data_IF_953331209985
#
_entry.id   IF_953331209985
#
_cell.length_a   1.000
_cell.length_b   1.000
_cell.length_c   1.000
_cell.angle_alpha   90.00
_cell.angle_beta   90.00
_cell.angle_gamma   90.00
#
_symmetry.space_group_name_H-M   'P 1'
#
loop_
_entity.id
_entity.type
_entity.pdbx_description
1 polymer ?
#
# COMPACT_ATOMS: atom_id res chain seq x y z
N UNK A 1 -11.50 6.47 11.40
CA UNK A 1 -11.07 7.73 10.64
C UNK A 1 -11.15 7.53 9.15
N UNK A 2 -11.40 7.99 8.68
CA UNK A 2 -11.52 8.39 6.86
C UNK A 2 -10.57 8.08 5.87
N UNK A 3 -9.81 7.08 5.14
CA UNK A 3 -9.10 7.04 4.37
C UNK A 3 -9.77 6.76 3.09
N UNK A 4 -9.07 7.24 1.55
CA UNK A 4 -9.18 7.34 0.31
C UNK A 4 -7.42 6.40 -0.35
N UNK A 5 -7.93 5.29 -0.32
CA UNK A 5 -6.78 4.57 -1.34
C UNK A 5 -7.44 4.21 -3.01
N UNK A 6 -6.05 4.46 -3.03
CA UNK A 6 -6.07 3.57 -4.98
C UNK A 6 -4.52 3.09 -5.08
N UNK A 7 -5.00 2.10 -5.75
CA UNK A 7 -3.82 1.47 -7.17
C UNK A 7 -3.55 1.36 -7.93
N UNK A 8 -2.15 0.89 -8.51
CA UNK A 8 -2.60 1.04 -9.88
C UNK A 8 -3.02 -0.41 -10.84
N UNK A 9 -3.55 0.03 -11.93
CA UNK A 9 -3.78 -1.48 -12.77
C UNK A 9 -2.48 -2.37 -13.13
N UNK A 10 -2.60 -3.66 -12.44
CA UNK A 10 -2.24 -4.83 -13.15
C UNK A 10 -1.70 -5.51 -14.06
N UNK A 11 -3.42 -5.38 -15.01
CA UNK A 11 -4.02 -6.31 -16.08
C UNK A 11 -4.05 -5.10 -17.26
N UNK A 12 -3.17 -5.17 -17.93
CA UNK A 12 -4.31 -4.18 -19.08
C UNK A 12 -5.07 -4.48 -19.55
N UNK A 13 -5.89 -3.96 -20.31
CA UNK A 13 -7.42 -3.82 -21.00
C UNK A 13 -8.34 -4.48 -19.50
N UNK A 14 -7.94 -5.09 -18.42
CA UNK A 14 -8.54 -5.74 -17.61
C UNK A 14 -8.81 -4.43 -16.38
N UNK A 15 -8.02 -3.93 -16.20
CA UNK A 15 -8.42 -2.82 -15.13
C UNK A 15 -8.30 -1.38 -15.27
N UNK A 16 -9.17 -1.27 -16.21
CA UNK A 16 -9.77 0.01 -16.70
C UNK A 16 -10.01 1.12 -15.85
N UNK A 17 -11.04 0.66 -14.77
CA UNK A 17 -11.81 1.47 -14.24
C UNK A 17 -10.54 1.81 -12.61
N UNK A 18 -11.13 3.38 -12.39
CA UNK A 18 -11.01 3.62 -11.07
C UNK A 18 -10.87 2.45 -9.87
N UNK A 19 -9.64 2.45 -9.43
CA UNK A 19 -9.10 1.44 -8.09
C UNK A 19 -9.67 2.28 -6.51
N UNK A 20 -9.36 3.70 -6.79
CA UNK A 20 -9.82 4.34 -5.66
C UNK A 20 -11.56 4.05 -4.95
N UNK A 21 -10.32 3.83 -3.89
CA UNK A 21 -11.90 2.94 -2.50
C UNK A 21 -11.52 4.32 -1.06
N UNK A 22 -12.74 3.83 -0.86
CA UNK A 22 -12.81 4.97 0.57
C UNK A 22 -12.91 3.74 1.50
N UNK A 23 -12.12 4.15 2.71
CA UNK A 23 -12.41 2.95 3.99
C UNK A 23 -12.56 3.63 5.07
N UNK A 24 -13.88 3.35 6.26
CA UNK A 24 -13.55 3.99 7.32
C UNK A 24 -12.70 2.80 7.96
N UNK A 25 -11.51 3.66 8.65
CA UNK A 25 -10.26 2.66 9.74
C UNK A 25 -10.09 3.14 11.03
N UNK A 26 -9.58 2.23 12.11
CA UNK A 26 -9.50 2.52 13.15
C UNK A 26 -8.16 3.99 13.43
N UNK A 27 -8.00 5.12 14.19
CA UNK A 27 -6.91 5.47 14.15
C UNK A 27 -5.83 5.15 14.73
N UNK A 28 -5.85 3.77 15.17
CA UNK A 28 -4.81 3.20 15.58
C UNK A 28 -4.25 1.96 14.64
N UNK A 29 -4.70 2.19 12.93
CA UNK A 29 -4.44 1.10 12.50
C UNK A 29 -2.64 1.69 12.46
N UNK A 30 -2.13 0.34 11.89
CA UNK A 30 -0.30 0.75 11.61
C UNK A 30 -0.28 -0.31 10.28
N UNK A 31 0.40 0.13 9.50
CA UNK A 31 1.15 -0.31 8.15
C UNK A 31 0.73 -1.75 7.81
N UNK A 32 0.96 -2.88 8.99
CA UNK A 32 0.89 -4.33 9.01
C UNK A 32 -0.93 -4.49 8.67
N UNK A 33 -1.40 -3.96 9.60
CA UNK A 33 -2.99 -3.74 9.76
C UNK A 33 -3.43 -3.22 8.59
N UNK A 34 -3.07 -2.63 8.01
CA UNK A 34 -3.72 -1.90 6.86
C UNK A 34 -3.18 -2.79 5.28
N UNK A 35 -2.31 -3.15 5.02
CA UNK A 35 -2.18 -4.42 4.05
C UNK A 35 -3.22 -5.33 4.31
N UNK A 36 -3.32 -5.88 5.90
CA UNK A 36 -4.00 -7.01 6.07
C UNK A 36 -5.74 -6.75 5.54
N UNK A 37 -6.22 -5.54 5.97
CA UNK A 37 -7.27 -4.84 5.94
C UNK A 37 -7.62 -4.79 4.17
N UNK A 38 -7.18 -4.29 3.60
CA UNK A 38 -7.41 -3.93 1.90
C UNK A 38 -7.41 -5.48 1.56
N UNK A 39 -6.35 -6.28 2.01
CA UNK A 39 -6.06 -7.48 1.39
C UNK A 39 -7.70 -8.37 1.24
N UNK A 40 -7.74 -8.41 2.66
CA UNK A 40 -8.79 -9.25 3.32
C UNK A 40 -10.41 -8.09 2.48
N UNK A 41 -10.76 -7.22 1.86
CA UNK A 41 -11.42 -6.63 1.27
C UNK A 41 -11.31 -6.99 -0.41
N UNK A 42 -10.24 -7.48 -0.86
CA UNK A 42 -9.88 -7.71 -2.10
C UNK A 42 -9.40 -7.05 -2.94
N UNK A 43 -8.88 -5.49 -2.33
CA UNK A 43 -8.64 -5.09 -2.99
C UNK A 43 -7.52 -4.25 -3.65
N UNK A 44 -6.61 -5.69 -3.55
CA UNK A 44 -5.01 -6.07 -3.73
C UNK A 44 -5.63 -7.25 -4.92
N UNK A 45 -4.75 -6.63 -5.87
CA UNK A 45 -5.06 -7.83 -7.59
C UNK A 45 -4.65 -8.77 -6.89
N UNK A 46 -5.36 -9.97 -7.27
CA UNK A 46 -5.46 -11.55 -7.37
C UNK A 46 -4.34 -11.94 -8.21
N UNK A 47 -2.69 -12.51 -8.09
CA UNK A 47 -1.64 -12.63 -9.17
C UNK A 47 -1.44 -13.98 -8.44
N UNK A 48 -1.60 -14.80 -10.01
CA UNK A 48 -0.89 -15.80 -10.10
C UNK A 48 0.69 -15.75 -9.90
N UNK A 49 1.56 -17.37 -9.06
CA UNK A 49 2.79 -17.45 -8.89
C UNK A 49 3.28 -16.30 -7.79
N UNK A 50 2.51 -15.41 -7.50
CA UNK A 50 2.80 -14.46 -6.23
C UNK A 50 3.74 -13.97 -5.89
N UNK A 51 5.31 -13.76 -6.16
CA UNK A 51 6.08 -13.43 -5.90
C UNK A 51 6.05 -12.20 -5.93
N UNK A 52 5.13 -11.08 -5.95
CA UNK A 52 5.15 -9.53 -6.03
C UNK A 52 4.92 -9.30 -4.54
N UNK A 53 5.58 -7.50 -4.52
CA UNK A 53 4.89 -6.59 -3.77
C UNK A 53 4.12 -5.32 -4.17
N UNK A 54 3.19 -4.74 -2.72
CA UNK A 54 2.74 -3.76 -3.04
C UNK A 54 2.81 -2.67 -2.00
N UNK A 55 3.76 -1.18 -2.19
CA UNK A 55 4.44 -0.08 -1.96
C UNK A 55 3.05 0.80 -1.64
N UNK A 56 2.87 1.00 -0.10
CA UNK A 56 2.03 1.80 0.11
C UNK A 56 2.77 3.45 0.38
N UNK A 57 2.18 4.26 0.28
CA UNK A 57 2.92 5.77 0.12
C UNK A 57 1.91 6.82 -0.28
N UNK A 58 1.98 7.80 -0.03
CA UNK A 58 1.24 8.92 0.53
C UNK A 58 1.50 10.15 -0.27
N UNK A 59 1.67 11.25 -0.06
CA UNK A 59 2.25 12.80 -0.45
C UNK A 59 3.22 12.92 -0.26
N UNK A 60 3.48 12.58 1.36
CA UNK A 60 5.10 12.46 1.58
C UNK A 60 6.00 11.50 1.28
N UNK A 61 5.93 10.31 0.68
CA UNK A 61 6.59 9.64 0.22
C UNK A 61 6.21 8.11 0.49
N UNK A 62 7.42 7.20 0.53
CA UNK A 62 6.75 5.49 0.92
C UNK A 62 7.01 5.85 2.46
N UNK A 63 5.70 4.65 2.49
CA UNK A 63 5.43 4.63 4.03
C UNK A 63 5.71 3.01 4.35
N UNK A 64 5.41 1.98 3.23
CA UNK A 64 5.53 0.67 3.77
C UNK A 64 6.22 -0.39 2.79
N UNK A 65 6.14 -1.52 2.83
CA UNK A 65 5.90 -2.82 1.73
C UNK A 65 5.09 -3.81 2.11
N UNK A 66 4.59 -4.55 1.70
CA UNK A 66 4.15 -5.62 1.86
C UNK A 66 4.52 -6.71 0.85
N UNK A 67 5.22 -7.81 1.03
CA UNK A 67 5.73 -8.82 0.16
C UNK A 67 5.00 -10.14 0.41
N UNK A 68 4.32 -10.38 -0.89
CA UNK A 68 3.03 -11.45 -0.48
C UNK A 68 4.02 -12.92 -0.24
N UNK A 69 4.72 -13.19 -1.23
CA UNK A 69 5.45 -14.24 -0.91
C UNK A 69 5.58 -14.90 0.50
N UNK A 70 6.24 -13.67 1.40
CA UNK A 70 6.76 -14.17 2.63
C UNK A 70 5.63 -13.81 3.63
N UNK A 71 4.49 -12.49 3.40
CA UNK A 71 3.88 -12.05 3.99
C UNK A 71 4.92 -10.75 4.98
N UNK A 72 5.81 -10.45 4.83
CA UNK A 72 6.85 -9.62 5.10
C UNK A 72 6.15 -8.21 4.85
N UNK A 73 6.16 -7.25 5.80
CA UNK A 73 5.79 -6.01 6.14
C UNK A 73 7.08 -5.29 6.50
N UNK A 74 7.67 -3.97 5.40
CA UNK A 74 8.50 -3.40 5.97
C UNK A 74 7.51 -2.28 6.48
N UNK A 75 8.41 -1.66 7.68
CA UNK A 75 7.76 -0.74 9.07
C UNK A 75 6.23 -0.73 9.42
N UNK A 76 5.90 -1.86 9.83
CA UNK A 76 4.78 -2.49 10.37
C UNK A 76 4.16 -1.84 11.15
N UNK A 77 4.57 -1.15 12.34
CA UNK A 77 4.16 -0.52 13.32
C UNK A 77 4.25 0.95 13.54
N UNK A 78 4.38 1.78 12.18
CA UNK A 78 3.81 2.87 11.48
C UNK A 78 2.68 3.50 11.68
N UNK A 79 1.71 4.31 11.92
CA UNK A 79 0.96 4.99 12.17
C UNK A 79 0.28 4.92 10.93
N UNK A 80 -0.75 4.95 10.34
CA UNK A 80 -1.50 5.63 9.10
C UNK A 80 -1.63 7.06 9.40
N UNK A 81 -2.54 6.93 10.23
CA UNK A 81 -2.80 8.11 11.12
C UNK A 81 -1.70 9.34 11.02
N UNK A 82 -0.40 8.75 11.70
CA UNK A 82 0.53 9.90 11.85
C UNK A 82 1.05 9.89 10.14
N UNK A 83 1.19 8.91 9.03
CA UNK A 83 1.42 9.36 7.92
C UNK A 83 0.25 10.60 7.35
N UNK A 84 -0.49 10.10 7.86
CA UNK A 84 -1.80 11.13 7.13
C UNK A 84 -1.58 12.66 7.66
N UNK A 85 -1.62 12.41 9.15
CA UNK A 85 -0.75 14.46 9.70
C UNK A 85 0.44 14.63 9.38
N UNK A 86 1.35 14.14 8.95
CA UNK A 86 2.54 14.65 8.04
C UNK A 86 2.20 14.65 7.34
N UNK A 87 1.31 14.12 6.28
CA UNK A 87 0.43 14.95 5.40
C UNK A 87 -0.68 16.38 4.83
N UNK A 88 -0.34 16.70 6.05
CA UNK A 88 -1.19 18.09 6.39
C UNK A 88 -2.90 17.17 6.82
N UNK A 89 -3.28 16.19 7.39
CA UNK A 89 -4.35 15.62 7.11
C UNK A 89 -4.81 15.37 6.14
N UNK A 90 -4.64 15.19 4.82
CA UNK A 90 -4.88 14.22 3.42
C UNK A 90 -4.61 13.38 3.97
N UNK A 91 -5.84 12.46 3.30
CA UNK A 91 -6.81 11.37 3.38
C UNK A 91 -6.39 10.18 2.12
N UNK A 92 -5.39 10.96 1.30
CA UNK A 92 -5.05 9.56 -0.27
C UNK A 92 -4.06 9.29 0.45
N UNK A 93 -4.16 8.13 -0.05
CA UNK A 93 -2.83 6.69 -0.01
C UNK A 93 -3.03 5.88 -1.47
N UNK A 94 -1.77 5.59 -1.86
CA UNK A 94 -1.89 4.85 -3.06
C UNK A 94 -0.96 3.68 -2.59
N UNK A 95 -1.14 2.48 -3.27
CA UNK A 95 -0.70 1.39 -3.10
C UNK A 95 -0.14 1.23 -4.07
N UNK A 96 1.23 1.13 -4.89
CA UNK A 96 2.12 0.41 -6.07
C UNK A 96 2.64 -0.62 -6.28
N UNK A 97 1.93 -1.43 -7.36
CA UNK A 97 2.16 -2.82 -7.33
C UNK A 97 3.63 -3.10 -8.26
N UNK A 98 4.45 -3.62 -7.47
CA UNK A 98 5.56 -4.28 -7.76
C UNK A 98 5.60 -5.77 -8.35
N UNK A 99 5.93 -5.72 -9.94
CA UNK A 99 5.94 -7.13 -10.22
C UNK A 99 7.12 -7.51 -10.23
N UNK A 100 8.40 -7.24 -9.62
CA UNK A 100 9.30 -8.13 -8.89
C UNK A 100 9.67 -7.02 -7.89
N UNK A 101 9.33 -8.36 -6.57
CA UNK A 101 9.80 -7.48 -5.46
C UNK A 101 11.20 -7.06 -5.33
N UNK A 102 12.52 -7.62 -5.77
CA UNK A 102 13.43 -6.51 -6.05
C UNK A 102 13.59 -4.94 -5.51
N UNK A 103 12.42 -4.83 -6.81
CA UNK A 103 12.65 -3.38 -6.83
C UNK A 103 11.47 -2.64 -6.12
N UNK A 104 10.52 -3.05 -4.95
CA UNK A 104 9.88 -2.61 -3.98
C UNK A 104 11.41 -2.83 -2.75
N UNK A 105 12.18 -3.55 -2.86
CA UNK A 105 12.83 -3.54 -1.38
C UNK A 105 14.06 -2.41 -2.08
N UNK A 106 14.88 -1.80 -3.17
CA UNK A 106 15.12 -0.84 -3.52
C UNK A 106 14.91 0.44 -3.27
N UNK A 107 13.36 0.35 -3.36
CA UNK A 107 12.52 1.88 -3.32
C UNK A 107 12.05 1.60 -2.33
N UNK A 108 11.89 1.10 -1.42
CA UNK A 108 11.71 1.35 0.13
C UNK A 108 13.24 1.80 0.87
N UNK A 109 14.12 1.24 0.38
CA UNK A 109 15.65 1.77 0.43
C UNK A 109 16.35 3.38 -0.36
N UNK A 110 15.36 3.74 -0.94
CA UNK A 110 15.84 4.37 -1.82
C UNK A 110 16.12 5.63 -1.58
N UNK A 111 15.38 6.31 -0.81
CA UNK A 111 15.18 7.22 -0.13
C UNK A 111 16.48 7.57 0.52
N UNK A 112 17.13 6.69 1.11
CA UNK A 112 18.36 6.98 1.67
C UNK A 112 20.00 7.20 1.05
N UNK A 113 19.47 6.91 -0.47
CA UNK A 113 20.29 7.02 -1.50
C UNK A 113 20.68 8.69 -1.64
#
# INVERSE_FOLDING_TARGET
MKIIVDRNSVCAGDDVFCHEMTFEVPESLTVAEFFKFVEGHGFLASIQGNDVAWGLQNRTGKIGVYFTKTGEVTNPEVSIKDKMDEAGGNPNFYVRYYSNPEWARENSNGGQA
#
